data_IF_227188747613
#
_entry.id   IF_227188747613
#
_cell.length_a   1.000
_cell.length_b   1.000
_cell.length_c   1.000
_cell.angle_alpha   90.00
_cell.angle_beta   90.00
_cell.angle_gamma   90.00
#
_symmetry.space_group_name_H-M   'P 1'
#
loop_
_entity.id
_entity.type
_entity.pdbx_description
1 polymer ?
#
# COMPACT_ATOMS: atom_id res chain seq x y z
N UNK A 1 -10.06 -7.08 -1.42
CA UNK A 1 -9.09 -7.07 -2.15
C UNK A 1 -9.67 -7.47 -3.68
N UNK A 2 -10.09 -8.89 -3.55
CA UNK A 2 -10.25 -9.33 -4.68
C UNK A 2 -11.37 -8.53 -5.78
N UNK A 3 -12.69 -7.92 -5.27
CA UNK A 3 -13.65 -7.38 -5.73
C UNK A 3 -12.94 -5.87 -5.51
N UNK A 4 -12.37 -5.51 -5.29
CA UNK A 4 -11.86 -4.07 -5.37
C UNK A 4 -10.61 -4.26 -6.44
N UNK A 5 -9.92 -5.16 -7.06
CA UNK A 5 -8.74 -5.17 -7.93
C UNK A 5 -7.72 -4.05 -7.58
N UNK A 6 -7.08 -4.29 -6.32
CA UNK A 6 -6.42 -2.94 -5.07
C UNK A 6 -5.68 -2.56 -5.59
N UNK A 7 -4.54 -4.27 -6.03
CA UNK A 7 -3.27 -3.38 -6.83
C UNK A 7 -3.45 -2.97 -8.04
N UNK A 8 -4.45 -3.35 -8.97
CA UNK A 8 -4.99 -2.69 -10.25
C UNK A 8 -5.46 -1.29 -10.24
N UNK A 9 -5.73 -0.56 -8.92
CA UNK A 9 -6.14 0.19 -9.10
C UNK A 9 -5.07 1.34 -8.11
N UNK A 10 -4.23 0.84 -7.68
CA UNK A 10 -3.13 1.58 -7.08
C UNK A 10 -2.09 1.83 -8.14
N UNK A 11 -2.12 0.87 -8.88
CA UNK A 11 -1.12 1.38 -10.08
C UNK A 11 -2.01 1.94 -11.58
N UNK A 12 -2.75 2.48 -11.64
CA UNK A 12 -4.26 2.96 -12.39
C UNK A 12 -4.04 4.82 -11.78
N UNK A 13 -4.26 4.23 -10.62
CA UNK A 13 -3.80 5.72 -10.16
C UNK A 13 -2.74 6.36 -10.12
N UNK A 14 -1.76 5.97 -10.51
CA UNK A 14 -0.29 6.00 -10.31
C UNK A 14 -0.11 7.09 -11.90
N UNK A 15 -0.57 5.60 -12.58
CA UNK A 15 -0.87 6.04 -14.02
C UNK A 15 -1.48 7.48 -14.91
N UNK A 16 -3.08 7.14 -14.59
CA UNK A 16 -3.87 8.22 -14.78
C UNK A 16 -4.32 9.10 -13.91
N UNK A 17 -4.25 9.05 -12.69
CA UNK A 17 -4.22 10.44 -11.91
C UNK A 17 -3.14 11.41 -11.71
N UNK A 18 -2.09 10.49 -11.76
CA UNK A 18 -0.51 11.28 -11.55
C UNK A 18 -0.58 11.38 -10.14
N UNK A 19 -0.74 10.81 -9.23
CA UNK A 19 -0.76 11.28 -7.92
C UNK A 19 0.21 10.79 -7.25
N UNK A 20 0.86 10.41 -5.53
CA UNK A 20 1.85 10.13 -4.97
C UNK A 20 1.22 8.62 -5.00
N UNK A 21 2.34 7.47 -4.81
CA UNK A 21 2.11 6.29 -4.07
C UNK A 21 1.71 6.23 -2.70
N UNK A 22 2.19 7.29 -1.54
CA UNK A 22 1.61 7.10 -0.74
C UNK A 22 -0.18 7.72 -0.47
N UNK A 23 -0.57 8.47 -1.37
CA UNK A 23 -1.83 8.74 -1.57
C UNK A 23 -2.75 8.04 -2.37
N UNK A 24 -2.25 7.03 -3.47
CA UNK A 24 -2.96 5.88 -3.94
C UNK A 24 -3.06 5.06 -3.22
N UNK A 25 -2.21 4.57 -1.97
CA UNK A 25 -2.08 3.42 -1.37
C UNK A 25 -3.16 3.43 -0.24
N UNK A 26 -3.11 5.12 0.11
CA UNK A 26 -4.37 5.21 1.54
C UNK A 26 -5.53 5.36 0.78
N UNK A 27 -6.09 6.01 -0.65
CA UNK A 27 -7.39 6.04 -1.13
C UNK A 27 -8.16 4.35 -1.16
N UNK A 28 -6.72 3.46 -1.49
CA UNK A 28 -7.23 2.13 -2.11
C UNK A 28 -7.37 1.36 -0.15
N UNK A 29 -6.80 1.89 0.33
CA UNK A 29 -7.12 1.37 2.01
C UNK A 29 -8.24 1.63 2.84
N UNK A 30 -8.33 3.40 2.55
CA UNK A 30 -9.37 3.82 2.90
C UNK A 30 -10.95 3.68 2.28
N UNK A 31 -10.70 4.03 1.31
CA UNK A 31 -11.98 4.45 0.50
C UNK A 31 -12.15 3.35 0.05
N UNK A 32 -11.15 2.28 -0.99
CA UNK A 32 -11.55 0.94 -1.73
C UNK A 32 -11.97 -0.33 -0.76
N UNK A 33 -10.92 -0.19 0.12
CA UNK A 33 -10.85 -1.60 1.24
C UNK A 33 -12.10 -1.34 2.42
N UNK A 34 -11.74 -0.39 3.07
CA UNK A 34 -12.28 -0.30 4.76
C UNK A 34 -14.39 -0.18 4.33
N UNK A 35 -14.29 0.24 3.28
CA UNK A 35 -16.17 0.12 3.34
C UNK A 35 -16.64 -1.81 2.93
N UNK A 36 -15.64 -2.33 2.30
CA UNK A 36 -16.01 -4.09 2.58
C UNK A 36 -16.21 -4.46 4.15
N UNK A 37 -15.77 -4.03 4.41
CA UNK A 37 -15.53 -4.98 6.13
C UNK A 37 -13.78 -5.32 6.02
N UNK A 38 -13.68 -5.58 7.35
CA UNK A 38 -12.14 -6.38 7.89
C UNK A 38 -10.83 -5.66 7.34
N UNK A 39 -10.21 -6.37 7.64
CA UNK A 39 -8.14 -6.31 7.65
C UNK A 39 -7.94 -6.54 6.65
N UNK A 40 -6.76 -5.76 6.04
CA UNK A 40 -6.12 -5.42 4.39
C UNK A 40 -5.08 -4.89 5.52
N UNK A 41 -4.20 -5.25 4.14
CA UNK A 41 -2.70 -4.69 4.18
C UNK A 41 -1.84 -4.99 2.63
N UNK A 42 -1.26 -3.76 2.10
CA UNK A 42 -0.81 -4.08 1.01
C UNK A 42 0.94 -3.01 1.27
N UNK A 43 1.83 -3.83 0.72
CA UNK A 43 3.30 -3.58 0.62
C UNK A 43 3.01 -2.98 -1.23
N UNK A 44 3.61 -1.86 -1.53
CA UNK A 44 3.30 -1.51 -3.31
C UNK A 44 4.86 -0.68 -2.90
N UNK A 45 5.59 -0.90 -4.45
CA UNK A 45 6.84 0.29 -4.50
C UNK A 45 6.75 0.76 -6.06
N UNK A 46 6.52 1.86 -6.38
CA UNK A 46 7.09 2.86 -7.47
C UNK A 46 8.03 2.58 -8.18
N UNK A 47 7.89 3.28 -9.32
CA UNK A 47 8.99 3.65 -10.75
C UNK A 47 10.30 4.72 -9.98
N UNK A 48 10.13 5.52 -8.79
CA UNK A 48 10.71 6.23 -8.36
C UNK A 48 11.76 5.52 -7.39
N UNK A 49 11.17 4.05 -6.97
CA UNK A 49 11.28 3.43 -5.63
C UNK A 49 11.00 4.06 -3.98
N UNK A 50 10.09 4.63 -4.38
CA UNK A 50 9.10 4.85 -2.36
C UNK A 50 8.35 3.54 -2.40
N UNK A 51 8.39 3.59 -1.68
CA UNK A 51 7.99 2.21 -0.40
C UNK A 51 6.85 2.85 0.20
N UNK A 52 6.00 1.91 0.11
CA UNK A 52 4.66 1.96 0.96
C UNK A 52 4.25 0.92 1.81
N UNK A 53 4.14 0.70 2.89
CA UNK A 53 3.68 -0.63 3.82
C UNK A 53 2.75 0.00 4.69
N UNK A 54 1.58 -0.55 4.20
CA UNK A 54 -0.06 0.26 5.16
C UNK A 54 -0.92 -1.10 5.28
N UNK A 55 -1.59 -0.95 6.28
CA UNK A 55 -2.67 -1.82 6.95
C UNK A 55 -3.79 -1.21 7.56
N UNK A 56 -4.45 -1.72 7.73
CA UNK A 56 -6.27 -1.58 8.71
C UNK A 56 -6.16 -2.57 9.48
N UNK A 57 -5.39 -3.48 10.20
CA UNK A 57 -5.26 -4.53 11.08
C UNK A 57 -4.52 -3.82 12.08
N UNK A 58 -4.87 -4.78 13.30
CA UNK A 58 -4.22 -4.80 14.34
C UNK A 58 -1.95 -4.79 13.98
N UNK A 59 -2.07 -5.59 13.36
CA UNK A 59 -1.04 -6.33 13.18
C UNK A 59 -0.56 -6.73 11.50
N UNK A 60 0.89 -6.18 11.13
CA UNK A 60 1.22 -6.86 9.37
C UNK A 60 2.75 -7.25 9.62
N UNK A 61 3.30 -8.27 9.79
CA UNK A 61 4.35 -8.89 9.82
C UNK A 61 4.82 -7.99 8.12
N UNK A 62 5.86 -7.07 8.38
CA UNK A 62 6.12 -6.63 6.96
C UNK A 62 7.76 -6.02 7.02
N UNK A 63 8.59 -5.61 6.29
CA UNK A 63 9.64 -5.26 6.37
C UNK A 63 10.01 -4.90 4.76
N UNK A 64 10.98 -3.93 3.99
CA UNK A 64 11.82 -3.41 3.37
C UNK A 64 13.21 -3.81 3.45
N UNK A 65 14.10 -3.62 2.56
CA UNK A 65 15.48 -2.94 1.84
C UNK A 65 15.61 -2.15 0.88
N UNK A 66 16.38 -1.30 1.21
CA UNK A 66 16.47 -0.58 -0.39
C UNK A 66 18.47 -1.07 -1.12
N UNK A 67 18.74 -0.72 -1.91
CA UNK A 67 20.13 -1.12 -2.10
C UNK A 67 21.10 0.37 -1.48
N UNK A 68 20.69 1.44 -1.18
CA UNK A 68 21.50 2.25 -0.63
C UNK A 68 21.29 1.61 1.24
N UNK A 69 20.95 0.55 1.60
CA UNK A 69 20.93 -0.03 2.52
C UNK A 69 19.92 0.19 4.01
N UNK A 70 18.99 1.43 3.53
CA UNK A 70 17.69 1.67 4.33
C UNK A 70 17.16 0.49 4.29
N UNK A 71 16.73 0.14 5.49
CA UNK A 71 15.80 -1.24 5.92
C UNK A 71 14.88 -0.82 7.22
N UNK A 72 13.41 -1.36 7.26
CA UNK A 72 12.49 -1.37 8.25
C UNK A 72 12.49 -2.77 8.31
N UNK A 73 11.72 -3.19 9.37
CA UNK A 73 11.32 -4.35 9.87
C UNK A 73 9.88 -4.00 10.56
N UNK A 74 8.59 -4.10 10.59
CA UNK A 74 7.54 -3.56 11.02
C UNK A 74 6.38 -4.23 11.46
N UNK A 75 5.63 -4.76 12.58
CA UNK A 75 5.25 -6.11 13.04
C UNK A 75 3.49 -5.30 13.39
N UNK A 76 3.99 -3.91 14.56
CA UNK A 76 2.38 -3.35 14.59
C UNK A 76 2.25 -2.14 13.95
N UNK A 77 1.40 -1.46 14.38
CA UNK A 77 0.74 -0.21 13.54
C UNK A 77 1.85 0.85 13.78
#
# INVERSE_FOLDING_TARGET
MIRAVVAHEISSMLIYQNISLDDACEIALKEKLNPFGGHAGLIAIDKDCNIKLIHNAERMYRAFKKSDGNKEISLYK
#
